data_IF_585538670098
#
_entry.id   IF_585538670098
#
_cell.length_a   1.000
_cell.length_b   1.000
_cell.length_c   1.000
_cell.angle_alpha   90.00
_cell.angle_beta   90.00
_cell.angle_gamma   90.00
#
_symmetry.space_group_name_H-M   'P 1'
#
loop_
_entity.id
_entity.type
_entity.pdbx_description
1 polymer ?
#
# COMPACT_ATOMS: atom_id res chain seq x y z
N UNK A 1 9.82 17.05 7.41
CA UNK A 1 10.96 16.49 6.88
C UNK A 1 10.70 14.53 7.44
N UNK A 2 9.93 14.02 7.31
CA UNK A 2 9.17 12.50 7.76
C UNK A 2 10.67 11.89 7.52
N UNK A 3 11.70 11.26 8.60
CA UNK A 3 12.56 10.19 8.29
C UNK A 3 11.82 9.35 8.01
N UNK A 4 12.82 8.48 7.27
CA UNK A 4 11.99 6.86 6.97
C UNK A 4 13.10 6.38 7.35
N UNK A 5 13.35 5.55 8.47
CA UNK A 5 13.87 4.11 8.84
C UNK A 5 13.61 3.27 8.57
N UNK A 6 13.92 2.22 8.40
CA UNK A 6 14.10 0.62 8.38
C UNK A 6 14.71 0.19 9.91
N UNK A 7 13.58 -0.02 10.69
CA UNK A 7 13.79 -0.38 11.94
C UNK A 7 13.23 -1.56 12.10
N UNK A 8 13.29 -3.02 12.35
CA UNK A 8 12.40 -3.85 12.74
C UNK A 8 12.29 -3.81 14.37
N UNK A 9 11.50 -4.44 14.29
CA UNK A 9 10.92 -4.33 15.78
C UNK A 9 9.97 -6.30 16.02
N UNK A 10 10.59 -6.97 16.34
CA UNK A 10 10.10 -7.93 16.79
C UNK A 10 9.36 -8.04 17.91
N UNK A 11 8.04 -8.85 17.86
CA UNK A 11 6.96 -8.64 18.82
C UNK A 11 6.75 -10.01 19.61
N UNK A 12 6.15 -10.10 20.65
CA UNK A 12 6.27 -11.23 21.78
C UNK A 12 5.58 -12.46 20.77
N UNK A 13 4.79 -12.41 19.41
CA UNK A 13 4.00 -13.36 18.75
C UNK A 13 4.91 -13.75 17.36
N UNK A 14 4.48 -14.78 16.66
CA UNK A 14 5.64 -14.67 15.53
C UNK A 14 5.50 -14.04 14.58
N UNK A 15 4.55 -12.81 14.80
CA UNK A 15 4.29 -11.20 13.75
C UNK A 15 5.79 -10.57 13.49
N UNK A 16 6.44 -9.84 12.63
CA UNK A 16 6.94 -9.01 12.68
C UNK A 16 6.76 -7.79 12.53
N UNK A 17 6.90 -6.61 13.07
CA UNK A 17 7.10 -5.20 12.72
C UNK A 17 7.70 -4.60 12.25
N UNK A 18 8.01 -4.21 10.72
CA UNK A 18 8.97 -3.39 10.39
C UNK A 18 8.08 -1.81 9.79
N UNK A 19 8.75 -1.37 10.61
CA UNK A 19 8.87 0.33 10.75
C UNK A 19 9.14 0.88 9.37
N UNK A 20 8.15 2.07 9.08
CA UNK A 20 8.35 2.59 7.51
C UNK A 20 8.10 3.86 8.12
N UNK A 21 7.30 4.76 8.82
CA UNK A 21 7.73 5.95 9.33
C UNK A 21 8.14 5.93 11.18
N UNK A 22 9.23 6.40 11.81
CA UNK A 22 9.56 5.84 13.39
C UNK A 22 8.31 6.57 13.91
N UNK A 23 8.08 5.87 15.21
CA UNK A 23 6.86 5.91 15.98
C UNK A 23 5.29 5.81 15.16
N UNK A 24 5.17 5.92 14.42
CA UNK A 24 3.69 6.46 13.44
C UNK A 24 3.45 5.16 12.70
N UNK A 25 4.03 4.39 11.61
CA UNK A 25 3.87 3.45 10.79
C UNK A 25 4.43 2.14 10.43
N UNK A 26 3.56 1.09 10.86
CA UNK A 26 4.20 -0.23 10.52
C UNK A 26 3.65 -0.84 9.36
N UNK A 27 4.44 -2.04 8.99
CA UNK A 27 3.47 -2.96 8.83
C UNK A 27 3.72 -4.49 8.85
N UNK A 28 3.35 -4.87 8.88
CA UNK A 28 2.94 -6.09 9.85
C UNK A 28 3.61 -7.33 8.98
N UNK A 29 4.50 -8.04 9.30
CA UNK A 29 4.50 -9.35 8.52
C UNK A 29 4.45 -10.59 9.56
N UNK A 30 3.23 -11.69 9.33
CA UNK A 30 3.01 -12.84 10.36
C UNK A 30 1.81 -12.15 11.77
N UNK A 31 1.70 -13.25 11.97
CA UNK A 31 0.70 -13.11 12.78
C UNK A 31 1.00 -12.24 14.25
N UNK A 32 -0.06 -10.96 13.99
CA UNK A 32 -0.33 -9.99 15.31
C UNK A 32 -1.30 -10.78 16.39
N UNK A 33 -0.88 -11.18 17.43
CA UNK A 33 -1.88 -11.03 18.14
C UNK A 33 -2.52 -10.21 18.93
N UNK A 34 -4.17 -10.67 19.04
CA UNK A 34 -4.71 -9.60 19.75
C UNK A 34 -4.70 -9.47 20.83
N UNK A 35 -3.61 -8.89 21.38
CA UNK A 35 -3.79 -8.02 22.58
C UNK A 35 -4.34 -7.08 22.97
N UNK A 36 -4.94 -7.09 23.94
CA UNK A 36 -6.17 -6.18 24.70
C UNK A 36 -5.19 -4.62 25.07
N UNK A 37 -4.19 -5.03 25.13
CA UNK A 37 -3.03 -3.79 25.51
C UNK A 37 -2.32 -3.49 24.42
N UNK A 38 -2.31 -3.87 23.09
CA UNK A 38 -1.52 -3.03 21.96
C UNK A 38 -2.08 -1.33 22.11
N UNK A 39 -0.45 -0.87 21.87
CA UNK A 39 -0.55 1.00 22.15
C UNK A 39 -0.92 0.83 20.40
N UNK A 40 -1.41 0.60 19.42
CA UNK A 40 -1.41 0.57 17.96
C UNK A 40 -2.65 0.39 17.46
N UNK A 41 -2.98 1.31 16.56
CA UNK A 41 -3.81 0.97 15.61
C UNK A 41 -3.81 0.13 14.38
N UNK A 42 -4.95 -0.88 13.97
CA UNK A 42 -4.49 -1.83 13.02
C UNK A 42 -5.19 -1.47 11.51
N UNK A 43 -4.97 -1.58 10.70
CA UNK A 43 -5.66 -1.63 9.35
C UNK A 43 -5.28 -2.96 8.57
N UNK A 44 -6.41 -3.26 8.32
CA UNK A 44 -6.38 -4.76 7.74
C UNK A 44 -6.43 -3.92 5.88
N UNK A 45 -5.95 -5.29 4.96
CA UNK A 45 -6.11 -4.62 3.68
C UNK A 45 -6.77 -5.67 3.21
N UNK A 46 -6.74 -7.11 3.55
CA UNK A 46 -7.19 -8.05 2.64
C UNK A 46 -8.70 -7.95 3.45
N UNK A 47 -9.39 -8.46 2.00
CA UNK A 47 -11.23 -8.49 2.08
C UNK A 47 -11.64 -7.12 2.01
N UNK A 48 -11.07 -5.76 1.58
CA UNK A 48 -10.83 -4.71 1.36
C UNK A 48 -10.73 -4.33 0.25
N UNK A 49 -9.41 -4.83 0.24
CA UNK A 49 -8.76 -3.72 -1.60
C UNK A 49 -8.41 -5.21 -1.87
N UNK A 50 -9.88 -6.00 -2.88
CA UNK A 50 -9.39 -6.89 -3.99
C UNK A 50 -8.95 -6.94 -5.19
N UNK A 51 -8.04 -7.51 -5.66
CA UNK A 51 -7.75 -7.08 -6.69
C UNK A 51 -9.03 -8.23 -7.79
N UNK A 52 -9.13 -7.83 -8.89
CA UNK A 52 -10.52 -8.88 -9.77
C UNK A 52 -9.23 -9.23 -11.19
N UNK A 53 -8.98 -10.62 -10.52
CA UNK A 53 -8.24 -11.28 -11.43
C UNK A 53 -8.62 -11.93 -12.57
N UNK A 54 -8.13 -11.69 -13.78
CA UNK A 54 -8.51 -12.24 -15.17
C UNK A 54 -7.64 -13.56 -15.19
N UNK A 55 -6.53 -13.58 -14.97
CA UNK A 55 -6.13 -15.34 -14.60
C UNK A 55 -5.76 -15.88 -13.24
N UNK A 56 -4.26 -15.53 -13.36
CA UNK A 56 -3.23 -15.26 -12.53
C UNK A 56 -2.92 -14.36 -11.95
N UNK A 57 -3.15 -13.48 -12.32
CA UNK A 57 -2.77 -11.82 -12.08
C UNK A 57 -3.73 -12.04 -10.91
N UNK A 58 -2.57 -10.77 -9.79
CA UNK A 58 -2.83 -10.54 -8.76
C UNK A 58 -2.84 -8.77 -8.35
N UNK A 59 -2.25 -7.76 -9.48
CA UNK A 59 -2.55 -6.90 -9.10
C UNK A 59 -1.59 -6.49 -10.29
N UNK A 60 -1.39 -4.87 -9.88
CA UNK A 60 -0.85 -3.98 -8.95
C UNK A 60 -2.57 -4.04 -8.76
N UNK A 61 -3.31 -3.44 -7.03
CA UNK A 61 -4.26 -2.55 -7.27
C UNK A 61 -4.09 -1.51 -8.07
N UNK A 62 -5.43 -1.34 -8.25
CA UNK A 62 -5.86 -0.26 -9.22
C UNK A 62 -5.36 1.39 -7.92
N UNK A 63 -5.79 2.67 -8.68
CA UNK A 63 -5.76 3.47 -8.68
C UNK A 63 -6.86 4.28 -7.75
N UNK A 64 -8.25 3.67 -7.29
CA UNK A 64 -9.33 3.98 -6.26
C UNK A 64 -8.72 3.03 -4.95
N UNK A 65 -8.78 1.87 -5.16
CA UNK A 65 -7.93 0.87 -3.99
C UNK A 65 -6.94 1.77 -3.40
N UNK A 66 -5.84 2.52 -4.14
CA UNK A 66 -4.83 3.30 -3.38
C UNK A 66 -5.38 4.70 -2.74
N UNK A 67 -6.13 5.06 -3.86
CA UNK A 67 -6.65 6.48 -3.38
C UNK A 67 -7.82 6.34 -1.79
N UNK A 68 -8.31 4.90 -1.90
CA UNK A 68 -9.59 5.14 -0.75
C UNK A 68 -8.33 4.78 0.32
N UNK A 69 -7.66 3.42 0.13
CA UNK A 69 -6.46 3.97 1.21
C UNK A 69 -5.62 4.60 1.87
N UNK A 70 -5.54 5.73 1.01
CA UNK A 70 -4.56 7.08 1.76
C UNK A 70 -5.42 7.93 2.20
N UNK A 71 -6.69 7.80 1.58
CA UNK A 71 -7.74 8.34 3.07
C UNK A 71 -7.76 8.07 4.27
N UNK A 72 -8.16 6.39 4.12
CA UNK A 72 -8.54 5.53 5.36
C UNK A 72 -7.44 5.88 6.38
N UNK A 73 -6.32 5.71 5.86
CA UNK A 73 -4.57 6.23 6.40
C UNK A 73 -4.63 7.46 6.86
N UNK A 74 -4.81 8.53 6.28
CA UNK A 74 -5.07 9.68 6.45
C UNK A 74 -5.86 10.19 7.57
N UNK A 75 -7.07 9.48 7.39
CA UNK A 75 -8.04 9.95 8.54
C UNK A 75 -7.72 9.39 9.98
N UNK A 76 -7.35 7.70 10.13
CA UNK A 76 -7.12 7.03 11.23
C UNK A 76 -5.27 7.58 12.00
N UNK A 77 -4.75 8.30 10.89
CA UNK A 77 -3.73 8.87 11.56
C UNK A 77 -4.02 10.18 12.68
N UNK A 78 -4.88 11.11 11.46
CA UNK A 78 -5.28 12.35 12.11
C UNK A 78 -6.12 12.17 13.30
N UNK A 79 -7.28 11.11 13.48
CA UNK A 79 -8.14 10.80 14.51
C UNK A 79 -7.43 9.95 15.79
N UNK A 80 -6.04 9.91 15.83
CA UNK A 80 -5.29 8.60 16.46
C UNK A 80 -4.32 9.28 16.31
N UNK A 81 -3.72 10.65 16.90
CA UNK A 81 -2.48 11.27 16.41
C UNK A 81 -1.01 10.75 17.42
N UNK A 82 -1.30 10.40 18.57
CA UNK A 82 -0.47 9.56 19.50
C UNK A 82 -0.37 8.15 19.16
N UNK A 83 -1.19 7.24 18.37
CA UNK A 83 -1.04 5.87 18.63
C UNK A 83 -0.62 5.62 16.88
N UNK A 84 0.68 5.04 17.16
CA UNK A 84 0.96 4.36 15.77
C UNK A 84 0.09 3.57 15.12
N UNK A 85 0.01 3.18 13.64
CA UNK A 85 -0.52 2.78 12.85
C UNK A 85 0.06 1.46 12.24
N UNK A 86 -0.23 0.14 12.42
CA UNK A 86 -0.25 -1.07 11.57
C UNK A 86 -0.59 -1.17 10.13
N UNK A 87 0.17 -1.64 9.47
CA UNK A 87 -0.49 -2.34 8.42
C UNK A 87 -0.50 -3.46 8.55
N UNK A 88 -2.04 -3.87 8.14
CA UNK A 88 -1.75 -5.79 8.11
C UNK A 88 -2.72 -6.14 6.92
N UNK A 89 -1.98 -7.24 6.65
CA UNK A 89 -2.22 -7.91 4.94
C UNK A 89 -2.51 -9.81 5.51
N UNK A 90 -3.08 -10.38 4.70
CA UNK A 90 -3.32 -11.88 5.42
C UNK A 90 -2.39 -12.30 5.28
N UNK A 91 -2.02 -13.41 6.14
CA UNK A 91 -1.16 -14.09 6.68
C UNK A 91 -0.44 -15.30 5.76
N UNK A 92 0.99 -15.45 5.52
CA UNK A 92 1.18 -16.29 4.86
C UNK A 92 0.74 -16.36 2.88
N UNK A 93 0.51 -14.91 2.66
CA UNK A 93 -0.03 -14.89 1.23
C UNK A 93 0.95 -13.57 0.80
N UNK A 94 1.97 -14.11 0.31
CA UNK A 94 2.95 -13.18 -0.31
C UNK A 94 2.47 -12.20 -1.40
N UNK A 95 1.29 -12.22 -2.68
CA UNK A 95 0.31 -11.68 -3.20
C UNK A 95 -0.37 -10.52 -2.72
N UNK A 96 -1.04 -10.90 -1.34
CA UNK A 96 -1.60 -9.79 -0.84
C UNK A 96 -0.91 -8.72 0.14
N UNK A 97 0.42 -9.45 0.47
CA UNK A 97 1.42 -8.79 1.27
C UNK A 97 1.82 -7.82 0.15
N UNK A 98 2.20 -8.11 -0.96
CA UNK A 98 2.52 -6.69 -2.19
C UNK A 98 1.94 -5.89 -2.53
N UNK A 99 0.66 -6.08 -2.65
CA UNK A 99 -0.28 -5.26 -2.49
C UNK A 99 -0.60 -4.49 -1.24
N UNK A 100 -0.71 -4.51 -0.16
CA UNK A 100 -0.12 -4.15 1.09
C UNK A 100 1.22 -2.75 1.14
N UNK A 101 2.01 -3.56 0.99
CA UNK A 101 2.87 -2.95 0.73
C UNK A 101 2.64 -1.70 -0.50
N UNK A 102 2.46 -1.93 -1.71
CA UNK A 102 1.88 -1.09 -2.43
C UNK A 102 1.00 0.28 -1.95
N UNK A 103 0.27 0.12 -1.47
CA UNK A 103 -0.63 1.11 -0.51
C UNK A 103 -0.04 1.90 0.12
N UNK A 104 0.75 0.98 1.13
CA UNK A 104 1.90 1.83 2.30
C UNK A 104 2.47 2.29 1.10
N UNK A 105 3.46 2.13 0.47
CA UNK A 105 4.29 3.18 -0.37
C UNK A 105 4.13 4.25 -1.07
N UNK A 106 2.62 3.55 -1.92
CA UNK A 106 1.94 5.02 -2.37
C UNK A 106 1.65 6.41 -1.75
N UNK A 107 0.87 5.28 -0.77
CA UNK A 107 0.73 6.60 0.59
C UNK A 107 1.98 7.94 1.09
N UNK A 108 3.09 7.25 0.58
CA UNK A 108 4.43 7.77 1.18
C UNK A 108 4.90 8.54 0.17
N UNK A 109 4.70 8.30 -1.08
CA UNK A 109 5.13 8.86 -2.16
C UNK A 109 4.26 9.69 -2.57
N UNK A 110 2.92 9.36 -2.75
CA UNK A 110 1.99 10.55 -2.52
C UNK A 110 2.37 11.66 -1.99
N UNK A 111 1.74 11.83 -0.48
CA UNK A 111 1.23 12.57 0.61
C UNK A 111 3.19 13.45 0.98
N UNK A 112 3.91 11.98 1.22
CA UNK A 112 5.16 12.63 1.91
C UNK A 112 6.19 13.12 0.95
N UNK A 113 6.08 12.36 -0.72
CA UNK A 113 7.18 13.09 -1.34
C UNK A 113 8.32 12.29 -1.63
N UNK A 114 8.54 11.23 -0.69
CA UNK A 114 9.26 10.47 -0.47
C UNK A 114 9.76 9.58 -1.75
N UNK A 115 10.65 9.35 -2.44
CA UNK A 115 11.14 9.09 -3.61
C UNK A 115 10.66 7.18 -3.54
N UNK A 116 10.44 6.75 -4.72
CA UNK A 116 10.58 5.47 -4.98
C UNK A 116 11.73 4.40 -4.33
N UNK A 117 12.96 5.17 -4.40
CA UNK A 117 14.25 4.12 -3.92
C UNK A 117 14.61 4.56 -2.51
N UNK A 118 13.90 5.39 -1.76
CA UNK A 118 13.59 5.69 -0.51
C UNK A 118 13.17 4.68 0.12
N UNK A 119 11.41 4.44 -0.35
CA UNK A 119 10.40 3.28 -0.10
C UNK A 119 11.06 2.23 -0.38
N UNK A 120 12.09 1.82 -1.82
CA UNK A 120 12.39 0.41 -1.82
C UNK A 120 13.79 0.02 -0.85
N UNK A 121 14.55 1.06 0.36
CA UNK A 121 15.00 0.89 1.13
C UNK A 121 14.72 0.25 2.26
N UNK A 122 13.35 0.94 2.60
CA UNK A 122 12.57 0.69 4.09
C UNK A 122 11.99 -0.35 4.01
N UNK A 123 11.86 -1.50 2.28
CA UNK A 123 11.62 -2.74 2.37
C UNK A 123 12.56 -3.88 1.97
N UNK A 124 13.91 -2.81 2.33
CA UNK A 124 15.04 -4.21 2.08
C UNK A 124 15.38 -5.36 2.40
N UNK A 125 14.41 -5.53 3.86
CA UNK A 125 14.18 -6.57 4.37
C UNK A 125 13.53 -7.91 3.85
N UNK A 126 12.77 -7.38 2.65
CA UNK A 126 11.80 -8.14 1.69
C UNK A 126 12.33 -8.39 0.46
N UNK A 127 12.46 -9.83 -0.11
CA UNK A 127 12.75 -9.67 -1.92
C UNK A 127 11.64 -10.45 -2.24
N UNK A 128 11.46 -11.51 -3.08
CA UNK A 128 10.78 -11.55 -3.81
C UNK A 128 9.80 -12.94 -3.59
N UNK A 129 9.93 -13.68 -2.49
CA UNK A 129 9.43 -14.85 -2.16
C UNK A 129 8.45 -13.79 -0.96
N UNK A 130 8.53 -13.00 -0.43
CA UNK A 130 7.90 -11.67 0.20
C UNK A 130 7.08 -11.16 -0.45
N UNK A 131 7.56 -10.15 -1.36
CA UNK A 131 7.21 -9.78 -2.66
C UNK A 131 6.81 -10.30 -3.93
N UNK A 132 5.95 -11.14 -4.22
CA UNK A 132 5.61 -12.17 -4.99
C UNK A 132 5.63 -10.87 -6.09
N UNK A 133 6.47 -10.27 -7.27
CA UNK A 133 6.59 -9.66 -8.51
C UNK A 133 4.90 -10.26 -9.17
N UNK A 134 4.52 -8.87 -9.77
CA UNK A 134 3.22 -8.57 -10.31
C UNK A 134 3.40 -9.35 -12.17
N UNK A 135 2.40 -10.39 -12.64
CA UNK A 135 2.54 -10.76 -13.87
C UNK A 135 1.40 -10.20 -14.51
N UNK A 136 1.51 -10.52 -15.81
CA UNK A 136 0.08 -9.93 -16.88
C UNK A 136 -1.06 -10.94 -16.74
N UNK A 137 -1.90 -10.53 -17.28
CA UNK A 137 -3.02 -11.42 -16.92
C UNK A 137 -3.23 -12.36 -18.86
N UNK A 138 -2.28 -12.84 -18.80
CA UNK A 138 -2.52 -13.68 -20.20
C UNK A 138 -2.27 -15.16 -19.55
N UNK A 139 -3.29 -16.22 -20.65
CA UNK A 139 -2.73 -17.62 -19.80
C UNK A 139 -1.32 -18.08 -20.23
N UNK A 140 -0.98 -18.91 -19.58
CA UNK A 140 0.48 -19.58 -19.65
C UNK A 140 1.39 -19.09 -18.75
N UNK A 141 2.37 -19.27 -18.96
CA UNK A 141 3.85 -18.47 -18.40
C UNK A 141 4.07 -17.17 -18.57
N UNK A 142 4.32 -16.57 -17.20
CA UNK A 142 4.62 -15.16 -17.69
C UNK A 142 5.91 -15.13 -18.00
N UNK A 143 6.17 -13.79 -19.27
CA UNK A 143 7.72 -13.69 -19.75
C UNK A 143 8.05 -12.26 -19.35
N UNK A 144 7.38 -12.07 -18.03
CA UNK A 144 8.24 -10.13 -17.95
C UNK A 144 6.98 -10.26 -16.64
N UNK A 145 7.71 -9.39 -15.37
CA UNK A 145 7.62 -9.43 -13.84
C UNK A 145 7.36 -8.35 -13.98
N UNK A 146 6.73 -7.68 -13.38
CA UNK A 146 6.65 -6.10 -12.75
C UNK A 146 6.90 -6.51 -11.25
N UNK A 147 8.03 -5.38 -10.62
CA UNK A 147 8.16 -5.65 -9.82
C UNK A 147 7.93 -4.18 -8.41
N UNK A 148 7.47 -4.40 -7.34
CA UNK A 148 6.61 -3.57 -6.32
C UNK A 148 7.38 -2.17 -6.73
N UNK A 149 8.90 -2.14 -6.57
CA UNK A 149 9.80 -0.94 -7.16
C UNK A 149 9.45 0.19 -8.12
N UNK A 150 8.98 -0.86 -9.25
CA UNK A 150 8.31 -0.23 -10.47
C UNK A 150 7.49 0.47 -10.19
N UNK A 151 6.75 -0.14 -10.14
CA UNK A 151 5.22 0.72 -9.63
C UNK A 151 5.47 1.69 -8.72
N UNK A 152 6.24 1.48 -7.22
CA UNK A 152 6.52 3.04 -6.73
C UNK A 152 7.04 4.06 -7.82
N UNK A 153 7.85 3.35 -8.50
CA UNK A 153 8.58 4.68 -9.53
C UNK A 153 7.32 5.30 -10.38
N UNK A 154 6.70 4.72 -10.74
CA UNK A 154 5.33 4.73 -11.90
C UNK A 154 4.65 5.98 -11.23
N UNK A 155 4.37 5.74 -9.83
CA UNK A 155 3.49 6.87 -8.98
C UNK A 155 4.24 8.27 -8.63
N UNK A 156 5.81 7.74 -8.58
CA UNK A 156 6.08 9.24 -8.30
C UNK A 156 6.38 9.85 -9.73
N UNK A 157 6.90 9.16 -10.56
CA UNK A 157 6.60 9.67 -12.45
C UNK A 157 5.17 10.41 -12.48
N UNK A 158 3.92 9.96 -12.46
CA UNK A 158 2.69 10.55 -12.02
C UNK A 158 2.64 11.68 -11.11
N UNK A 159 3.21 11.55 -10.34
CA UNK A 159 3.14 12.75 -8.98
C UNK A 159 4.08 14.16 -9.29
N UNK A 160 5.20 13.74 -9.93
CA UNK A 160 5.49 14.86 -10.41
C UNK A 160 5.66 15.37 -12.27
N UNK A 161 4.96 14.64 -12.62
CA UNK A 161 3.90 15.28 -13.53
C UNK A 161 2.22 15.78 -13.35
N UNK A 162 2.03 16.03 -11.84
CA UNK A 162 0.95 16.45 -11.61
C UNK A 162 -0.37 15.48 -12.11
N UNK A 163 -0.62 13.94 -12.26
CA UNK A 163 -1.26 13.46 -12.73
C UNK A 163 -2.34 12.99 -11.47
N UNK A 164 -1.54 13.08 -10.22
CA UNK A 164 -1.39 12.43 -8.84
C UNK A 164 -1.24 13.29 -7.44
N UNK A 165 -2.24 13.82 -7.06
CA UNK A 165 -1.71 14.76 -6.00
C UNK A 165 -2.17 14.62 -4.86
N UNK A 166 -1.79 14.69 -3.75
CA UNK A 166 -2.35 14.83 -1.95
C UNK A 166 -2.21 16.75 -1.73
N UNK A 167 -3.06 17.03 -1.79
CA UNK A 167 -3.26 18.97 -1.29
C UNK A 167 -3.29 19.48 -2.08
N UNK A 168 -4.34 19.31 -3.30
CA UNK A 168 -4.49 20.36 -4.36
C UNK A 168 -5.44 21.39 -3.38
N UNK A 169 -5.83 22.45 -4.22
CA UNK A 169 -7.01 23.47 -3.95
C UNK A 169 -7.45 23.31 -2.62
N UNK A 170 -8.41 22.03 -2.04
CA UNK A 170 -8.80 21.86 -0.91
C UNK A 170 -8.13 21.17 0.53
N UNK A 171 -6.78 20.92 -0.10
CA UNK A 171 -5.44 20.14 1.36
C UNK A 171 -6.04 18.91 1.57
N UNK A 172 -6.70 18.13 0.86
CA UNK A 172 -7.53 17.15 0.65
C UNK A 172 -6.90 15.98 -0.73
N UNK A 173 -7.28 14.60 -0.37
CA UNK A 173 -7.56 13.50 -1.66
C UNK A 173 -8.28 13.94 -2.84
N UNK A 174 -8.90 14.81 -2.55
CA UNK A 174 -10.20 14.98 -2.89
C UNK A 174 -10.49 15.51 -4.63
N UNK A 175 -8.82 15.87 -5.11
CA UNK A 175 -9.02 16.15 -6.59
C UNK A 175 -9.16 15.49 -7.68
N UNK A 176 -9.24 13.54 -7.12
CA UNK A 176 -9.72 12.30 -7.91
C UNK A 176 -11.16 12.37 -7.38
N UNK A 177 -11.40 12.35 -8.18
CA UNK A 177 -13.13 11.79 -8.47
C UNK A 177 -13.17 10.36 -8.32
N UNK A 178 -12.76 9.55 -6.92
CA UNK A 178 -12.54 7.95 -6.81
C UNK A 178 -14.10 7.58 -7.52
N UNK A 179 -15.44 8.39 -6.95
CA UNK A 179 -16.64 7.56 -7.60
C UNK A 179 -17.04 7.21 -9.08
N UNK A 180 -16.50 8.65 -9.25
CA UNK A 180 -16.37 8.43 -11.23
C UNK A 180 -15.34 7.38 -11.63
N UNK A 181 -14.37 7.41 -11.46
CA UNK A 181 -13.38 6.41 -11.92
C UNK A 181 -14.03 4.71 -11.54
N UNK A 182 -14.53 4.69 -10.47
CA UNK A 182 -15.59 2.88 -9.94
C UNK A 182 -16.63 3.19 -10.92
N UNK A 183 -17.18 4.25 -11.30
CA UNK A 183 -18.30 4.33 -11.80
C UNK A 183 -17.78 3.58 -13.51
N UNK A 184 -17.37 3.87 -13.99
CA UNK A 184 -16.79 4.06 -15.56
C UNK A 184 -15.85 2.83 -15.58
N UNK A 185 -14.90 2.07 -14.73
CA UNK A 185 -14.06 1.18 -14.64
C UNK A 185 -15.23 -0.21 -14.49
N UNK A 186 -16.27 -0.31 -14.18
CA UNK A 186 -17.70 -1.26 -14.32
C UNK A 186 -17.94 -1.36 -15.36
N UNK A 187 -17.91 -3.00 -16.32
CA UNK A 187 -18.36 -3.85 -17.41
C UNK A 187 -19.77 -2.81 -17.79
N UNK A 188 -20.14 -2.67 -16.78
CA UNK A 188 -22.05 -2.28 -17.28
C UNK A 188 -21.74 -0.70 -17.59
N UNK A 189 -21.22 -0.15 -17.04
CA UNK A 189 -20.79 1.60 -17.71
C UNK A 189 -19.79 2.09 -18.68
N UNK A 190 -18.83 0.92 -19.39
CA UNK A 190 -18.61 1.35 -20.44
C UNK A 190 -17.23 0.53 -20.26
N UNK A 191 -16.48 0.14 -19.04
CA UNK A 191 -15.23 -0.40 -18.58
C UNK A 191 -13.74 0.90 -19.59
N UNK A 192 -14.35 2.38 -18.79
CA UNK A 192 -12.88 3.42 -18.88
C UNK A 192 -12.49 3.54 -18.25
#
# INVERSE_FOLDING_TARGET
RCQVFPITVSMKSDGILHCVVEDKLYIASGHLRKDKGNNFREIYTSGIYEYESVYDDFGPLNLSHIIRFCQRLDSEMSSFPDYPVVICAEEDNSREFANAALLLGSYLVIKFKTSADKIRKCFSWADDSIFEPYRDASVGRPDFFLHLNDCWRAIEKARLRGWIRYGGRSGTWGEYNVNEYEHYDNVANGRL
#
